data_IF_462015631051
#
_entry.id   IF_462015631051
#
_cell.length_a   1.000
_cell.length_b   1.000
_cell.length_c   1.000
_cell.angle_alpha   90.00
_cell.angle_beta   90.00
_cell.angle_gamma   90.00
#
_symmetry.space_group_name_H-M   'P 1'
#
loop_
_entity.id
_entity.type
_entity.pdbx_description
1 polymer ?
#
# COMPACT_ATOMS: atom_id res chain seq x y z
N UNK A 1 20.21 -1.84 1.42
CA UNK A 1 19.12 -1.57 1.84
C UNK A 1 19.40 -1.71 3.45
N UNK A 2 19.08 -1.05 4.14
CA UNK A 2 19.21 -1.55 5.39
C UNK A 2 18.14 -2.64 5.42
N UNK A 3 17.73 -3.63 6.37
CA UNK A 3 17.15 -4.82 6.68
C UNK A 3 15.96 -4.31 7.02
N UNK A 4 15.29 -2.90 7.44
CA UNK A 4 14.11 -2.34 8.20
C UNK A 4 12.92 -2.59 7.00
N UNK A 5 12.88 -2.24 5.95
CA UNK A 5 11.80 -1.94 5.17
C UNK A 5 11.36 -3.45 4.75
N UNK A 6 10.78 -3.56 5.51
CA UNK A 6 10.03 -5.05 5.67
C UNK A 6 8.57 -5.46 5.54
N UNK A 7 7.65 -5.85 5.44
CA UNK A 7 6.16 -5.96 5.20
C UNK A 7 5.88 -5.43 6.24
N UNK A 8 6.51 -5.79 7.59
CA UNK A 8 6.04 -4.96 8.66
C UNK A 8 5.91 -3.51 8.88
N UNK A 9 6.84 -2.70 8.78
CA UNK A 9 6.50 -1.36 7.96
C UNK A 9 5.03 -1.48 7.14
N UNK A 10 4.93 -1.95 6.19
CA UNK A 10 3.56 -1.29 5.52
C UNK A 10 2.13 -1.85 6.50
N UNK A 11 2.55 -2.90 7.43
CA UNK A 11 1.32 -2.45 8.35
C UNK A 11 1.73 -1.49 9.28
N UNK A 12 2.37 -1.54 9.80
CA UNK A 12 2.64 -0.16 10.81
C UNK A 12 1.78 0.94 10.05
N UNK A 13 2.25 1.67 8.99
CA UNK A 13 2.17 2.47 8.29
C UNK A 13 0.67 2.52 7.86
N UNK A 14 0.28 1.34 7.88
CA UNK A 14 -1.59 0.96 7.58
C UNK A 14 -2.64 1.07 8.93
N UNK A 15 -1.47 0.67 9.97
CA UNK A 15 -2.37 1.38 11.09
C UNK A 15 -2.19 2.42 11.19
N UNK A 16 -1.48 3.30 11.01
CA UNK A 16 -1.32 5.10 11.87
C UNK A 16 -2.00 5.74 10.82
N UNK A 17 -1.97 5.49 9.40
CA UNK A 17 -3.26 5.62 8.24
C UNK A 17 -4.56 5.53 9.34
N UNK A 18 -5.21 4.10 9.08
CA UNK A 18 -6.18 3.88 9.90
C UNK A 18 -6.78 4.38 11.19
N UNK A 19 -5.76 4.96 11.71
CA UNK A 19 -5.78 5.23 13.48
C UNK A 19 -6.29 6.74 12.98
N UNK A 20 -5.81 7.68 11.81
CA UNK A 20 -5.62 8.97 11.32
C UNK A 20 -7.32 9.05 10.89
N UNK A 21 -8.00 8.19 10.06
CA UNK A 21 -8.70 8.65 8.93
C UNK A 21 -9.84 8.06 9.87
N UNK A 22 -9.78 6.96 11.24
CA UNK A 22 -10.70 7.15 12.32
C UNK A 22 -11.37 7.94 13.15
N UNK A 23 -10.56 9.21 13.27
CA UNK A 23 -11.11 10.24 14.21
C UNK A 23 -12.02 11.26 13.71
N UNK A 24 -12.88 11.69 14.70
CA UNK A 24 -14.00 12.51 14.39
C UNK A 24 -13.86 13.96 13.63
N UNK A 25 -12.45 13.89 13.63
CA UNK A 25 -12.18 15.37 12.49
C UNK A 25 -10.67 14.91 11.95
N UNK A 26 -10.09 13.87 10.75
CA UNK A 26 -9.17 13.44 10.31
C UNK A 26 -8.45 14.80 9.79
N UNK A 27 -7.62 14.40 10.00
CA UNK A 27 -6.22 16.22 9.70
C UNK A 27 -5.89 15.36 8.29
N UNK A 28 -6.22 16.29 7.20
CA UNK A 28 -5.97 15.98 6.05
C UNK A 28 -4.19 16.00 5.28
N UNK A 29 -3.57 16.38 5.89
CA UNK A 29 -2.58 16.47 6.18
C UNK A 29 -1.90 15.42 6.60
N UNK A 30 -2.00 15.00 7.71
CA UNK A 30 -1.43 13.39 8.28
C UNK A 30 -2.01 12.61 7.67
N UNK A 31 -3.27 12.38 6.97
CA UNK A 31 -3.87 11.31 6.33
C UNK A 31 -2.72 11.10 5.00
N UNK A 32 -2.94 12.37 4.45
CA UNK A 32 -1.59 12.48 3.48
C UNK A 32 -0.58 11.95 3.82
N UNK A 33 0.53 12.17 4.91
CA UNK A 33 1.56 11.48 5.42
C UNK A 33 1.40 10.22 5.43
N UNK A 34 0.43 9.68 6.24
CA UNK A 34 0.17 8.37 6.39
C UNK A 34 0.11 7.64 5.30
N UNK A 35 -0.15 7.69 4.52
CA UNK A 35 -0.62 7.47 3.14
C UNK A 35 0.46 7.43 2.26
N UNK A 36 1.26 8.44 2.45
CA UNK A 36 2.56 8.42 1.29
C UNK A 36 3.45 7.33 2.00
N UNK A 37 3.67 7.33 3.35
CA UNK A 37 4.48 6.19 3.81
C UNK A 37 3.81 4.97 3.53
N UNK A 38 2.54 4.74 3.77
CA UNK A 38 2.29 3.09 2.99
C UNK A 38 3.02 2.59 1.65
N UNK A 39 2.78 3.73 0.75
CA UNK A 39 2.72 3.54 -0.46
C UNK A 39 4.52 3.50 -0.59
N UNK A 40 5.39 4.47 0.32
CA UNK A 40 6.70 4.03 0.40
C UNK A 40 7.38 2.89 0.89
N UNK A 41 6.34 2.29 2.13
CA UNK A 41 7.09 1.09 2.49
C UNK A 41 6.48 -0.37 1.52
N UNK A 42 5.36 0.18 1.06
CA UNK A 42 5.28 -1.15 -0.36
C UNK A 42 5.91 -1.04 -1.55
N UNK A 43 6.13 0.29 -1.72
CA UNK A 43 7.38 0.46 -2.70
C UNK A 43 8.69 -0.36 -2.79
N UNK A 44 9.78 -0.18 -1.46
CA UNK A 44 10.42 -1.13 -1.16
C UNK A 44 9.92 -2.37 -1.19
N UNK A 45 9.13 -2.83 -0.31
CA UNK A 45 8.88 -4.21 -0.72
C UNK A 45 8.69 -4.90 -2.12
N UNK A 46 8.09 -4.51 -2.86
CA UNK A 46 8.16 -4.35 -4.56
C UNK A 46 9.98 -4.57 -5.14
N UNK A 47 9.99 -3.28 -4.83
CA UNK A 47 11.71 -3.64 -5.28
C UNK A 47 12.47 -4.27 -4.53
N UNK A 48 12.14 -4.88 -2.91
CA UNK A 48 13.24 -5.86 -2.84
C UNK A 48 12.70 -7.27 -3.65
N UNK A 49 11.57 -7.67 -4.15
CA UNK A 49 11.27 -8.87 -4.66
C UNK A 49 11.50 -8.50 -6.44
N UNK A 50 11.92 -7.64 -6.92
CA UNK A 50 12.73 -7.54 -8.01
C UNK A 50 11.47 -6.84 -9.32
N UNK A 51 10.38 -5.87 -8.18
CA UNK A 51 9.25 -5.68 -8.98
C UNK A 51 9.13 -4.55 -9.19
N UNK A 52 8.35 -3.52 -9.55
CA UNK A 52 7.69 -2.44 -9.85
C UNK A 52 6.55 -2.05 -8.68
N UNK A 53 6.08 -1.16 -8.65
CA UNK A 53 4.44 -0.79 -8.11
C UNK A 53 3.54 -0.89 -9.25
N UNK A 54 4.22 -0.19 -10.26
CA UNK A 54 3.30 -0.33 -11.51
C UNK A 54 2.41 -1.88 -12.10
N UNK A 55 4.20 -2.53 -11.67
CA UNK A 55 3.72 -3.89 -12.44
C UNK A 55 2.80 -4.29 -10.95
N UNK A 56 3.02 -4.90 -9.85
CA UNK A 56 2.28 -4.94 -9.25
C UNK A 56 0.53 -4.77 -9.10
N UNK A 57 0.23 -3.33 -9.29
CA UNK A 57 -0.72 -2.63 -9.80
C UNK A 57 -1.71 -2.95 -10.79
N UNK A 58 -0.64 -3.19 -12.39
CA UNK A 58 -1.05 -3.92 -13.11
C UNK A 58 -1.60 -5.45 -12.90
N UNK A 59 -0.93 -5.73 -12.45
CA UNK A 59 -0.95 -7.42 -11.71
C UNK A 59 -2.56 -7.98 -11.32
N UNK A 60 -2.83 -6.81 -10.39
CA UNK A 60 -3.84 -6.88 -9.59
C UNK A 60 -5.43 -6.68 -10.34
N UNK A 61 -4.92 -5.61 -11.19
CA UNK A 61 -6.26 -5.15 -12.08
C UNK A 61 -6.69 -6.59 -12.94
N UNK A 62 -5.35 -6.74 -14.04
CA UNK A 62 -5.67 -8.01 -14.58
C UNK A 62 -6.47 -9.32 -14.03
N UNK A 63 -6.15 -9.73 -12.67
CA UNK A 63 -6.65 -10.65 -11.96
C UNK A 63 -7.80 -10.41 -11.61
N UNK A 64 -8.53 -9.11 -10.89
CA UNK A 64 -9.39 -9.16 -10.62
C UNK A 64 -10.76 -8.57 -11.87
N UNK A 65 -10.10 -7.86 -12.92
CA UNK A 65 -11.29 -8.08 -14.42
C UNK A 65 -10.91 -9.86 -15.01
N UNK A 66 -10.53 -10.30 -15.07
CA UNK A 66 -10.35 -11.60 -15.10
C UNK A 66 -11.45 -12.52 -14.37
N UNK A 67 -11.37 -11.88 -12.95
CA UNK A 67 -12.74 -12.83 -12.39
C UNK A 67 -13.96 -12.07 -12.71
N UNK A 68 -14.11 -10.66 -12.33
CA UNK A 68 -15.09 -10.45 -12.87
C UNK A 68 -15.55 -10.75 -14.08
N UNK A 69 -14.87 -11.51 -14.99
CA UNK A 69 -15.38 -12.42 -16.46
C UNK A 69 -15.88 -12.77 -16.31
N UNK A 70 -15.25 -13.88 -15.64
CA UNK A 70 -15.51 -15.59 -14.84
C UNK A 70 -16.90 -15.50 -14.06
N UNK A 71 -17.22 -14.12 -13.84
CA UNK A 71 -18.41 -14.80 -12.93
C UNK A 71 -20.11 -14.22 -13.37
N UNK A 72 -19.69 -13.33 -14.24
CA UNK A 72 -20.85 -13.06 -15.82
C UNK A 72 -21.18 -13.73 -16.65
#
# INVERSE_FOLDING_TARGET
MPAGASVRKVVEEAHELAAECDRATPDPAKVMHELADVVFAATVVAEHHGFTVEEAMRSKIEFDTGRERSRS
#
